data_IF_200051135837
#
_entry.id   IF_200051135837
#
_cell.length_a   1.000
_cell.length_b   1.000
_cell.length_c   1.000
_cell.angle_alpha   90.00
_cell.angle_beta   90.00
_cell.angle_gamma   90.00
#
_symmetry.space_group_name_H-M   'P 1'
#
loop_
_entity.id
_entity.type
_entity.pdbx_description
1 polymer ?
#
# COMPACT_ATOMS: atom_id res chain seq x y z
N UNK A 1 -24.00 -10.32 -7.08
CA UNK A 1 -22.84 -10.34 -7.89
C UNK A 1 -21.53 -10.15 -6.01
N UNK A 2 -20.37 -10.67 -6.61
CA UNK A 2 -19.76 -10.63 -5.27
C UNK A 2 -19.10 -9.32 -4.74
N UNK A 3 -18.65 -8.93 -3.85
CA UNK A 3 -17.82 -7.59 -3.48
C UNK A 3 -16.12 -7.79 -3.65
N UNK A 4 -15.04 -7.24 -3.86
CA UNK A 4 -13.85 -7.51 -4.04
C UNK A 4 -13.79 -8.46 -2.82
N UNK A 5 -14.04 -7.72 -1.74
CA UNK A 5 -13.55 -8.52 -0.11
C UNK A 5 -14.23 -9.83 -0.47
N UNK A 6 -15.69 -10.27 -0.36
CA UNK A 6 -16.17 -11.67 -0.60
C UNK A 6 -15.15 -12.31 -2.00
N UNK A 7 -14.94 -11.86 -2.93
CA UNK A 7 -14.33 -12.49 -3.89
C UNK A 7 -12.48 -13.17 -3.68
N UNK A 8 -11.76 -11.98 -2.92
CA UNK A 8 -10.77 -12.12 -2.34
C UNK A 8 -10.64 -13.59 -1.19
N UNK A 9 -11.28 -13.56 -0.14
CA UNK A 9 -11.55 -14.25 0.99
C UNK A 9 -11.88 -15.94 0.70
N UNK A 10 -12.95 -16.08 -0.38
CA UNK A 10 -13.42 -16.99 -0.63
C UNK A 10 -12.37 -18.06 -1.81
N UNK A 11 -11.83 -17.26 -2.85
CA UNK A 11 -10.43 -18.06 -3.73
C UNK A 11 -9.50 -17.88 -2.57
N UNK A 12 -9.04 -17.91 -1.33
CA UNK A 12 -8.26 -17.15 -0.34
C UNK A 12 -8.31 -18.94 0.39
N UNK A 13 -9.80 -19.45 0.35
CA UNK A 13 -10.62 -20.39 1.02
C UNK A 13 -10.69 -21.67 0.08
N UNK A 14 -10.13 -21.60 -1.14
CA UNK A 14 -10.78 -22.56 -2.33
C UNK A 14 -12.04 -22.71 -2.57
N UNK A 15 -12.86 -21.75 -2.17
CA UNK A 15 -14.27 -21.91 -2.83
C UNK A 15 -14.74 -21.01 -3.78
N UNK A 16 -15.22 -21.82 -4.55
CA UNK A 16 -15.71 -21.28 -5.51
C UNK A 16 -16.37 -19.99 -6.37
N UNK A 17 -16.02 -18.74 -7.40
CA UNK A 17 -16.06 -17.23 -6.99
C UNK A 17 -16.11 -16.90 -8.68
N UNK A 18 -16.96 -15.68 -8.65
CA UNK A 18 -17.64 -15.25 -10.06
C UNK A 18 -16.56 -14.82 -11.03
N UNK A 19 -15.56 -14.74 -10.52
CA UNK A 19 -14.62 -14.57 -11.52
C UNK A 19 -13.08 -14.40 -10.58
N UNK A 20 -11.78 -14.82 -11.08
CA UNK A 20 -10.18 -14.57 -10.56
C UNK A 20 -10.73 -12.86 -9.97
N UNK A 21 -10.28 -13.09 -8.46
CA UNK A 21 -9.76 -11.63 -7.90
C UNK A 21 -8.35 -10.85 -8.43
N UNK A 22 -8.08 -9.95 -8.26
CA UNK A 22 -7.03 -9.05 -9.05
C UNK A 22 -6.71 -8.36 -7.75
N UNK A 23 -5.73 -8.18 -8.04
CA UNK A 23 -4.86 -7.05 -7.26
C UNK A 23 -3.24 -6.91 -7.08
N UNK A 24 -2.57 -6.15 -6.77
CA UNK A 24 -1.26 -5.37 -7.70
C UNK A 24 -0.15 -4.97 -6.51
N UNK A 25 1.18 -6.14 -6.34
CA UNK A 25 2.17 -5.30 -5.34
C UNK A 25 2.54 -3.73 -5.86
N UNK A 26 2.74 -3.15 -5.06
CA UNK A 26 2.84 -1.83 -5.02
C UNK A 26 1.79 -1.21 -5.98
N UNK A 27 0.22 -1.58 -6.04
CA UNK A 27 -0.68 -0.38 -6.33
C UNK A 27 -0.50 0.70 -5.76
N UNK A 28 -0.38 0.78 -4.64
CA UNK A 28 -0.35 2.42 -4.38
C UNK A 28 1.25 2.79 -4.76
N UNK A 29 1.65 3.01 -5.34
CA UNK A 29 2.96 4.06 -5.68
C UNK A 29 3.05 5.23 -6.57
N UNK A 30 4.50 5.42 -7.05
CA UNK A 30 4.88 6.28 -7.86
C UNK A 30 4.40 6.49 -9.54
N UNK A 31 3.58 5.18 -10.11
CA UNK A 31 2.93 5.02 -10.98
C UNK A 31 1.91 6.00 -11.09
N UNK A 32 0.94 6.56 -9.85
CA UNK A 32 -0.03 6.89 -9.83
C UNK A 32 0.33 8.59 -9.60
N UNK A 33 -0.22 9.91 -10.83
CA UNK A 33 -0.05 10.92 -10.26
C UNK A 33 -0.21 11.44 -8.96
N UNK A 34 -1.53 11.07 -8.39
CA UNK A 34 -2.10 11.83 -7.30
C UNK A 34 -1.07 11.14 -5.90
N UNK A 35 -0.07 9.77 -6.46
CA UNK A 35 0.93 9.54 -5.51
C UNK A 35 2.10 10.04 -5.23
N UNK A 36 2.39 10.96 -6.51
CA UNK A 36 3.73 11.56 -6.92
C UNK A 36 3.04 12.88 -5.98
N UNK A 37 1.80 13.37 -6.27
CA UNK A 37 1.98 14.88 -5.64
C UNK A 37 2.00 14.94 -4.18
N UNK A 38 1.52 13.89 -3.28
CA UNK A 38 1.67 13.74 -2.08
C UNK A 38 2.76 13.48 -1.65
N UNK A 39 3.45 12.77 -2.40
CA UNK A 39 4.82 11.88 -1.88
C UNK A 39 5.81 13.44 -2.45
N UNK A 40 5.58 14.31 -2.97
CA UNK A 40 6.23 15.96 -2.86
C UNK A 40 6.21 16.63 -1.98
N UNK A 41 4.91 16.44 -1.15
CA UNK A 41 4.49 17.61 0.23
C UNK A 41 5.45 16.60 1.44
N UNK A 42 5.31 15.30 1.65
CA UNK A 42 5.79 14.57 2.65
C UNK A 42 6.69 13.89 2.51
N UNK A 43 7.68 13.30 3.66
CA UNK A 43 8.38 12.68 3.39
C UNK A 43 8.24 11.53 3.82
N UNK A 44 9.10 10.49 2.93
CA UNK A 44 8.67 8.57 3.47
C UNK A 44 8.39 8.51 4.71
N UNK A 45 8.64 8.58 5.84
CA UNK A 45 8.46 8.72 7.17
C UNK A 45 7.23 9.24 7.41
N UNK A 46 7.05 10.39 7.26
CA UNK A 46 5.87 10.84 7.77
C UNK A 46 4.42 10.25 6.80
N UNK A 47 4.64 9.88 5.42
CA UNK A 47 4.16 9.03 4.89
C UNK A 47 3.36 7.75 5.20
N UNK A 48 4.37 7.01 6.27
CA UNK A 48 4.45 5.83 7.03
C UNK A 48 3.73 6.01 8.44
N UNK A 49 4.07 6.89 9.01
CA UNK A 49 3.73 6.99 10.53
C UNK A 49 2.06 7.46 10.17
N UNK A 50 1.79 8.91 9.43
CA UNK A 50 0.58 9.65 9.59
C UNK A 50 -0.83 8.34 8.86
N UNK A 51 -1.72 8.14 9.48
CA UNK A 51 -2.45 7.32 9.58
C UNK A 51 -3.73 8.44 8.29
N UNK A 52 -4.09 9.21 7.86
CA UNK A 52 -4.72 10.23 7.06
C UNK A 52 -3.65 10.03 5.79
N UNK A 53 -2.52 9.94 5.88
CA UNK A 53 -1.49 9.82 4.42
C UNK A 53 -1.55 8.36 4.57
N UNK A 54 -1.26 7.84 5.06
CA UNK A 54 -1.43 6.02 4.96
C UNK A 54 -2.63 5.47 4.37
N UNK A 55 -3.78 6.08 4.84
CA UNK A 55 -5.35 5.75 4.72
C UNK A 55 -5.51 6.18 3.31
N UNK A 56 -5.17 7.71 2.60
CA UNK A 56 -5.20 8.08 1.83
C UNK A 56 -4.52 7.24 0.71
N UNK A 57 -3.04 7.57 1.08
CA UNK A 57 -2.38 6.88 -0.45
C UNK A 57 -3.02 5.17 -0.48
N UNK A 58 -3.31 4.59 0.12
CA UNK A 58 -4.10 3.51 0.06
C UNK A 58 -5.03 3.10 -0.27
N UNK A 59 -5.87 4.00 -0.25
CA UNK A 59 -7.18 4.41 -1.06
C UNK A 59 -7.00 4.67 -2.46
N UNK A 60 -6.03 5.54 -3.21
CA UNK A 60 -5.92 6.02 -4.40
C UNK A 60 -5.76 4.83 -5.38
N UNK A 61 -5.64 3.78 -5.14
CA UNK A 61 -5.43 2.57 -6.75
C UNK A 61 -7.12 1.86 -6.67
N UNK A 62 -7.69 2.02 -5.24
CA UNK A 62 -9.71 1.53 -5.36
C UNK A 62 -10.36 2.32 -5.88
N UNK A 63 -9.75 3.74 -5.43
CA UNK A 63 -10.23 5.18 -6.16
C UNK A 63 -10.39 4.94 -7.91
N UNK A 64 -9.04 4.70 -8.29
CA UNK A 64 -8.73 4.78 -9.38
C UNK A 64 -9.27 3.62 -10.22
N UNK A 65 -8.98 2.68 -9.74
CA UNK A 65 -9.33 1.28 -10.84
C UNK A 65 -10.49 0.22 -9.84
N UNK A 66 -11.35 0.95 -10.39
CA UNK A 66 -12.44 0.27 -9.72
C UNK A 66 -13.45 -1.84 -10.10
N UNK A 67 -12.19 -2.11 -10.26
CA UNK A 67 -11.92 -3.33 -10.27
C UNK A 67 -11.16 -4.50 -9.81
N UNK A 68 -10.05 -3.34 -9.00
CA UNK A 68 -9.37 -4.18 -8.25
C UNK A 68 -10.17 -4.56 -6.53
N UNK A 69 -9.96 -5.72 -6.44
CA UNK A 69 -10.44 -6.53 -5.48
C UNK A 69 -9.98 -6.56 -3.96
N UNK A 70 -8.50 -6.20 -4.02
CA UNK A 70 -7.95 -5.64 -2.45
C UNK A 70 -7.50 -4.51 -2.48
N UNK A 71 -7.23 -4.11 -1.47
CA UNK A 71 -6.16 -3.17 -0.81
C UNK A 71 -5.05 -3.86 0.28
N UNK A 72 -4.06 -3.36 -0.51
CA UNK A 72 -2.75 -3.77 0.61
C UNK A 72 -2.04 -2.60 1.57
N UNK A 73 -2.11 -2.28 3.30
CA UNK A 73 -1.98 -0.83 3.34
C UNK A 73 -0.41 -0.71 2.95
N UNK A 74 -0.85 0.99 2.92
CA UNK A 74 0.70 1.76 2.57
C UNK A 74 1.32 2.00 3.50
N UNK A 75 2.71 1.06 4.14
CA UNK A 75 4.22 0.87 4.81
C UNK A 75 5.03 0.40 3.55
N UNK A 76 5.93 0.02 4.61
CA UNK A 76 7.13 -0.35 4.30
C UNK A 76 7.66 -1.08 5.37
N UNK A 77 8.33 -2.60 4.32
CA UNK A 77 8.95 -3.37 5.61
C UNK A 77 9.98 -3.18 6.50
N UNK A 78 10.70 -2.07 6.41
CA UNK A 78 11.65 -1.45 7.36
C UNK A 78 10.83 -0.74 8.46
N UNK A 79 9.89 -0.31 8.40
CA UNK A 79 9.22 0.52 9.51
C UNK A 79 9.45 -0.70 10.94
N UNK A 80 9.66 -1.61 11.06
CA UNK A 80 10.07 -2.41 12.95
C UNK A 80 11.21 -2.00 13.01
N UNK A 81 12.42 -1.81 12.40
CA UNK A 81 13.73 -1.46 12.39
C UNK A 81 14.17 -0.48 13.17
N UNK A 82 13.51 0.79 13.25
CA UNK A 82 13.82 1.87 14.30
C UNK A 82 13.59 1.52 15.93
N UNK A 83 12.65 0.44 15.90
CA UNK A 83 12.08 -0.32 17.22
C UNK A 83 13.36 -1.29 17.66
N UNK A 84 14.27 -1.77 16.87
CA UNK A 84 15.36 -2.70 17.25
C UNK A 84 16.36 -1.94 17.14
N UNK A 85 16.54 -0.44 17.05
CA UNK A 85 17.67 0.47 17.22
C UNK A 85 18.73 0.83 15.93
N UNK A 86 17.78 0.56 14.59
CA UNK A 86 18.72 0.80 13.37
C UNK A 86 17.82 2.02 13.44
N UNK A 87 18.87 3.10 12.68
CA UNK A 87 18.18 4.03 11.84
C UNK A 87 17.72 3.71 10.37
N UNK A 88 17.21 4.37 10.10
CA UNK A 88 16.56 4.09 8.60
C UNK A 88 16.15 4.90 7.61
N UNK A 89 17.30 5.63 6.69
CA UNK A 89 16.88 6.97 6.10
C UNK A 89 16.11 6.92 4.55
N UNK A 90 15.21 7.43 4.30
CA UNK A 90 14.46 7.75 2.67
C UNK A 90 15.34 8.78 1.72
N UNK A 91 16.11 8.69 0.75
CA UNK A 91 15.97 9.72 0.18
C UNK A 91 17.53 9.39 -1.05
N UNK A 92 17.26 9.83 -2.10
CA UNK A 92 19.02 8.95 -2.61
C UNK A 92 19.33 7.56 -3.03
N UNK A 93 18.29 6.76 -1.95
CA UNK A 93 18.50 5.45 -1.88
C UNK A 93 17.91 5.25 -0.23
N UNK A 94 17.77 3.71 -0.13
CA UNK A 94 17.83 2.76 1.10
C UNK A 94 18.71 3.08 1.98
N UNK A 95 18.82 3.90 3.30
CA UNK A 95 20.52 3.48 4.00
C UNK A 95 19.79 3.14 5.58
N UNK A 96 20.30 1.92 5.85
CA UNK A 96 20.16 1.10 6.91
C UNK A 96 21.57 1.54 8.17
N UNK A 97 21.93 2.29 9.39
CA UNK A 97 22.51 2.81 9.80
C UNK A 97 22.46 1.81 11.20
N UNK A 98 23.41 1.62 12.29
CA UNK A 98 23.68 0.97 13.34
C UNK A 98 23.48 2.01 14.83
#
# INVERSE_FOLDING_TARGET
MMNGKQRIVSALNLEPVDRTPVWFMRQAGRHLPEYRALAAEHSFWERCMDLDLCTTITMQPIHRYKTIDAAIIFSDILTPLPALGYEVEYGGGIRIDL
#
